data_IF_289736407154
#
_entry.id   IF_289736407154
#
_cell.length_a   1.000
_cell.length_b   1.000
_cell.length_c   1.000
_cell.angle_alpha   90.00
_cell.angle_beta   90.00
_cell.angle_gamma   90.00
#
_symmetry.space_group_name_H-M   'P 1'
#
loop_
_entity.id
_entity.type
_entity.pdbx_description
1 polymer ?
#
# COMPACT_ATOMS: atom_id res chain seq x y z
N UNK A 1 -8.60 30.07 -7.78
CA UNK A 1 -7.29 29.85 -8.51
C UNK A 1 -7.01 28.02 -7.33
N UNK A 2 -7.12 27.99 -6.20
CA UNK A 2 -6.81 26.75 -5.33
C UNK A 2 -6.71 25.29 -6.01
N UNK A 3 -8.02 25.08 -6.18
CA UNK A 3 -8.84 24.51 -6.86
C UNK A 3 -8.07 23.60 -8.71
N UNK A 4 -7.71 24.82 -8.91
CA UNK A 4 -7.09 24.12 -10.54
C UNK A 4 -5.67 23.52 -10.66
N UNK A 5 -5.08 23.70 -9.97
CA UNK A 5 -3.75 23.02 -9.39
C UNK A 5 -4.30 21.53 -9.13
N UNK A 6 -4.78 21.14 -8.54
CA UNK A 6 -5.58 19.87 -7.99
C UNK A 6 -6.25 18.71 -9.33
N UNK A 7 -7.08 19.38 -9.38
CA UNK A 7 -7.73 19.45 -10.82
C UNK A 7 -6.69 18.89 -12.35
N UNK A 8 -5.91 19.90 -12.20
CA UNK A 8 -4.94 19.32 -13.57
C UNK A 8 -4.22 18.22 -13.01
N UNK A 9 -3.40 18.30 -11.96
CA UNK A 9 -2.48 16.96 -11.62
C UNK A 9 -2.99 15.93 -11.34
N UNK A 10 -4.22 15.59 -10.60
CA UNK A 10 -4.94 14.44 -10.25
C UNK A 10 -5.56 13.86 -11.75
N UNK A 11 -5.83 14.86 -13.26
CA UNK A 11 -6.55 13.88 -14.29
C UNK A 11 -4.75 13.80 -15.03
N UNK A 12 -4.31 14.41 -15.09
CA UNK A 12 -3.02 13.67 -15.34
C UNK A 12 -2.35 12.67 -14.96
N UNK A 13 -2.41 12.23 -13.33
CA UNK A 13 -2.06 11.19 -12.64
C UNK A 13 -2.84 9.87 -12.77
N UNK A 14 -4.40 10.13 -13.60
CA UNK A 14 -5.12 8.79 -13.76
C UNK A 14 -4.85 8.46 -15.16
N UNK A 15 -4.16 9.35 -16.09
CA UNK A 15 -4.08 8.93 -17.27
C UNK A 15 -2.42 8.25 -17.58
N UNK A 16 -1.54 9.20 -16.74
CA UNK A 16 -0.11 9.23 -17.08
C UNK A 16 0.79 8.62 -15.93
N UNK A 17 0.28 8.73 -14.77
CA UNK A 17 0.96 8.30 -13.48
C UNK A 17 1.44 7.09 -13.23
N UNK A 18 2.32 6.55 -12.42
CA UNK A 18 2.65 5.37 -12.84
C UNK A 18 1.66 4.18 -11.83
N UNK A 19 1.75 3.17 -12.00
CA UNK A 19 0.68 2.33 -11.33
C UNK A 19 1.28 2.33 -9.57
N UNK A 20 0.36 2.73 -8.74
CA UNK A 20 0.85 1.93 -7.22
C UNK A 20 0.62 0.70 -7.08
N UNK A 21 1.73 -0.04 -6.32
CA UNK A 21 1.51 -1.13 -6.06
C UNK A 21 0.96 -1.16 -4.51
N UNK A 22 0.78 -2.40 -3.50
CA UNK A 22 -0.14 -2.60 -2.79
C UNK A 22 0.34 -1.11 -1.46
N UNK A 23 1.75 -1.34 -1.52
CA UNK A 23 2.19 -0.52 -0.52
C UNK A 23 3.79 0.33 -0.85
N UNK A 24 2.83 1.76 -1.94
CA UNK A 24 4.35 2.47 -2.56
C UNK A 24 4.77 3.24 -1.11
N UNK A 25 4.16 3.75 0.04
CA UNK A 25 4.75 4.34 1.20
C UNK A 25 5.38 3.44 2.17
N UNK A 26 5.76 2.02 1.92
CA UNK A 26 6.15 1.44 3.45
C UNK A 26 5.34 1.73 4.54
N UNK A 27 3.86 1.89 5.07
CA UNK A 27 3.73 1.61 6.18
C UNK A 27 3.10 0.62 6.19
N UNK A 28 2.71 0.07 7.66
CA UNK A 28 2.48 -0.55 8.80
C UNK A 28 1.13 -1.06 8.64
N UNK A 29 0.15 -0.04 8.68
CA UNK A 29 -1.39 -0.51 8.32
C UNK A 29 -1.64 -1.11 7.75
N UNK A 30 -2.60 -1.81 8.78
CA UNK A 30 -3.72 -3.23 7.48
C UNK A 30 -4.06 -3.01 6.26
N UNK A 31 -4.57 -1.49 5.72
CA UNK A 31 -4.66 -1.11 4.68
C UNK A 31 -3.59 -0.97 3.43
N UNK A 32 -2.33 -1.29 4.08
CA UNK A 32 -1.33 -1.34 3.20
C UNK A 32 -0.62 -2.68 2.87
N UNK A 33 -1.84 -3.49 3.33
CA UNK A 33 -1.06 -5.27 3.64
C UNK A 33 -1.89 -5.95 2.34
N UNK A 34 -3.32 -4.94 1.67
CA UNK A 34 -4.07 -6.05 0.85
C UNK A 34 -3.60 -4.93 -0.67
N UNK A 35 -3.66 -6.13 -1.38
CA UNK A 35 -3.36 -5.59 -3.16
C UNK A 35 -4.42 -4.32 -3.24
N UNK A 36 -3.48 -3.55 -4.53
CA UNK A 36 -3.73 -2.37 -5.40
C UNK A 36 -4.62 -2.60 -6.45
N UNK A 37 -5.67 -2.29 -6.83
CA UNK A 37 -6.84 -1.72 -6.23
C UNK A 37 -7.50 -3.10 -5.43
N UNK A 38 -7.86 -2.62 -3.55
CA UNK A 38 -8.45 -3.27 -2.91
C UNK A 38 -9.67 -4.32 -3.93
N UNK A 39 -9.68 -5.43 -3.00
CA UNK A 39 -10.80 -6.46 -3.34
C UNK A 39 -12.21 -5.70 -2.18
N UNK A 40 -13.46 -5.74 -2.71
CA UNK A 40 -14.60 -5.62 -1.99
C UNK A 40 -14.58 -5.74 -0.85
N UNK A 41 -13.81 -6.95 -0.40
CA UNK A 41 -13.72 -7.33 1.15
C UNK A 41 -12.88 -6.40 2.06
N UNK A 42 -11.95 -5.75 1.21
CA UNK A 42 -10.86 -5.74 1.74
C UNK A 42 -9.40 -6.86 1.84
N UNK A 43 -9.81 -7.94 2.61
CA UNK A 43 -9.30 -8.95 2.82
C UNK A 43 -10.25 -10.24 2.90
N UNK A 44 -9.54 -11.08 2.25
CA UNK A 44 -9.78 -12.76 2.21
C UNK A 44 -10.47 -13.62 2.98
N UNK A 45 -9.53 -13.19 4.34
CA UNK A 45 -9.74 -13.48 5.49
C UNK A 45 -9.59 -12.26 7.21
N UNK A 46 -10.02 -13.07 8.20
CA UNK A 46 -9.53 -12.05 8.85
C UNK A 46 -8.17 -11.78 9.49
N UNK A 47 -7.74 -10.61 9.38
CA UNK A 47 -5.79 -10.89 9.47
C UNK A 47 -5.71 -11.08 11.44
N UNK A 48 -5.05 -11.76 11.78
CA UNK A 48 -4.39 -11.81 12.77
C UNK A 48 -3.35 -11.02 13.22
N UNK A 49 -3.41 -9.89 13.79
CA UNK A 49 -2.06 -8.65 14.37
C UNK A 49 -1.49 -9.48 15.10
N UNK A 50 0.06 -9.85 15.13
CA UNK A 50 1.02 -10.16 16.27
C UNK A 50 2.11 -9.10 16.19
N UNK A 51 1.63 -8.25 15.68
CA UNK A 51 3.14 -6.70 15.54
C UNK A 51 2.41 -5.26 16.28
N UNK A 52 2.76 -4.66 17.18
CA UNK A 52 2.56 -3.13 17.46
C UNK A 52 2.15 -2.07 16.16
N UNK A 53 1.34 -1.01 16.85
CA UNK A 53 0.67 -0.01 15.53
C UNK A 53 2.81 0.78 15.17
N UNK A 54 2.70 0.77 14.05
CA UNK A 54 4.07 1.66 13.89
C UNK A 54 4.89 0.65 13.40
N UNK A 55 5.00 -0.72 14.19
CA UNK A 55 5.98 -2.22 13.67
C UNK A 55 6.51 -1.70 12.59
N UNK A 56 7.71 -0.52 12.33
CA UNK A 56 8.24 -0.48 11.05
C UNK A 56 9.92 -1.59 11.14
N UNK A 57 10.10 -2.29 12.00
CA UNK A 57 11.12 -3.26 12.66
C UNK A 57 10.42 -5.17 11.69
N UNK A 58 8.97 -5.04 11.99
CA UNK A 58 8.54 -6.01 11.83
C UNK A 58 8.24 -5.85 10.37
N UNK A 59 7.90 -4.86 9.56
CA UNK A 59 7.88 -4.83 8.47
C UNK A 59 9.20 -4.44 7.79
N UNK A 60 10.20 -4.76 7.59
CA UNK A 60 11.34 -4.32 7.17
C UNK A 60 11.95 -5.90 7.15
N UNK A 61 11.26 -6.51 8.23
CA UNK A 61 11.32 -8.26 8.29
C UNK A 61 11.09 -8.84 7.70
N UNK A 62 9.52 -8.70 7.47
CA UNK A 62 8.81 -8.90 6.59
C UNK A 62 8.82 -9.27 5.10
N UNK A 63 9.27 -7.87 4.99
CA UNK A 63 9.38 -7.61 3.60
C UNK A 63 11.14 -8.53 2.93
N UNK A 64 12.15 -8.31 4.24
CA UNK A 64 13.27 -9.46 3.52
C UNK A 64 13.41 -10.81 3.67
N UNK A 65 11.95 -11.37 4.42
CA UNK A 65 11.98 -13.03 3.87
C UNK A 65 10.92 -12.97 2.74
N UNK A 66 10.14 -11.99 2.32
CA UNK A 66 9.03 -12.56 1.15
C UNK A 66 9.86 -12.19 0.03
N UNK A 67 10.80 -11.08 0.03
CA UNK A 67 11.96 -11.02 -1.23
C UNK A 67 12.83 -12.79 -1.23
N UNK A 68 13.55 -13.09 -0.25
CA UNK A 68 14.52 -14.67 -0.23
C UNK A 68 13.44 -15.82 -0.61
N UNK A 69 12.52 -15.57 -0.62
CA UNK A 69 11.45 -16.94 -0.69
C UNK A 69 11.03 -16.86 -2.57
N UNK A 70 10.50 -15.81 -3.43
CA UNK A 70 10.01 -15.44 -3.91
C UNK A 70 11.12 -15.47 -4.97
N UNK A 71 12.33 -15.32 -4.65
CA UNK A 71 13.55 -15.32 -5.87
C UNK A 71 14.01 -16.49 -6.33
#
# INVERSE_FOLDING_TARGET
>A
VGYLLPMLYLTWSLKYGKIAGANPWQATGLEWQIQSPPITSNFEETPVIDYEAYDYDWLANKTKHEVQTVG
#
